data_IF_786446791710
#
_entry.id   IF_786446791710
#
_cell.length_a   1.000
_cell.length_b   1.000
_cell.length_c   1.000
_cell.angle_alpha   90.00
_cell.angle_beta   90.00
_cell.angle_gamma   90.00
#
_symmetry.space_group_name_H-M   'P 1'
#
loop_
_entity.id
_entity.type
_entity.pdbx_description
1 polymer ?
#
# COMPACT_ATOMS: atom_id res chain seq x y z
N UNK A 1 18.38 -16.56 4.68
CA UNK A 1 17.02 -15.81 5.33
C UNK A 1 16.81 -15.73 6.36
N UNK A 2 15.99 -16.76 7.10
CA UNK A 2 15.97 -16.70 8.34
C UNK A 2 17.00 -17.16 9.15
N UNK A 3 18.09 -17.54 9.30
CA UNK A 3 19.28 -17.39 9.81
C UNK A 3 19.93 -16.11 10.14
N UNK A 4 19.52 -15.62 8.70
CA UNK A 4 20.16 -13.98 9.27
C UNK A 4 19.24 -13.00 9.51
N UNK A 5 17.68 -12.96 9.75
CA UNK A 5 17.28 -12.73 10.60
C UNK A 5 17.49 -12.60 12.25
N UNK A 6 17.40 -14.17 12.46
CA UNK A 6 17.77 -14.52 13.97
C UNK A 6 19.26 -13.87 14.55
N UNK A 7 20.31 -13.48 13.74
CA UNK A 7 21.40 -12.98 13.95
C UNK A 7 20.76 -11.77 15.12
N UNK A 8 20.24 -10.81 14.42
CA UNK A 8 19.71 -9.49 15.01
C UNK A 8 19.00 -9.85 16.42
N UNK A 9 18.75 -9.11 17.17
CA UNK A 9 17.66 -8.90 18.57
C UNK A 9 16.45 -9.41 17.91
N UNK A 10 15.62 -10.27 19.04
CA UNK A 10 14.29 -10.79 18.41
C UNK A 10 13.01 -9.20 17.73
N UNK A 11 13.72 -8.32 18.71
CA UNK A 11 12.79 -6.85 18.65
C UNK A 11 13.06 -5.70 17.59
N UNK A 12 14.35 -5.95 16.67
CA UNK A 12 14.78 -5.33 15.93
C UNK A 12 13.69 -5.25 14.57
N UNK A 13 13.47 -3.88 14.43
CA UNK A 13 12.26 -3.39 13.57
C UNK A 13 12.62 -3.52 11.86
N UNK A 14 13.87 -3.77 11.46
CA UNK A 14 14.16 -4.05 10.41
C UNK A 14 14.14 -5.49 10.31
N UNK A 15 14.75 -5.91 10.96
CA UNK A 15 14.73 -7.89 10.59
C UNK A 15 13.20 -8.32 10.87
N UNK A 16 12.70 -7.49 12.09
CA UNK A 16 10.77 -8.40 11.66
C UNK A 16 10.36 -7.79 10.62
N UNK A 17 10.60 -6.65 10.06
CA UNK A 17 9.99 -5.89 8.73
C UNK A 17 10.72 -6.93 7.88
N UNK A 18 11.78 -7.25 7.36
CA UNK A 18 12.11 -8.40 6.25
C UNK A 18 11.90 -9.71 6.80
N UNK A 19 11.67 -10.27 7.89
CA UNK A 19 10.50 -11.28 7.85
C UNK A 19 9.36 -11.43 8.02
N UNK A 20 8.51 -10.19 7.78
CA UNK A 20 7.13 -10.45 6.99
C UNK A 20 7.07 -10.03 5.86
N UNK A 21 8.37 -8.99 5.06
CA UNK A 21 8.65 -9.29 3.44
C UNK A 21 8.55 -10.93 2.69
N UNK A 22 9.36 -11.71 3.80
CA UNK A 22 9.60 -12.98 3.18
C UNK A 22 8.30 -14.24 3.12
N UNK A 23 7.43 -13.64 4.60
CA UNK A 23 6.36 -14.56 4.45
C UNK A 23 5.46 -13.76 3.28
N UNK A 24 5.45 -12.38 3.14
CA UNK A 24 4.07 -12.22 2.09
C UNK A 24 4.62 -12.41 0.56
N UNK A 25 6.12 -12.74 0.43
CA UNK A 25 6.49 -13.00 -1.13
C UNK A 25 6.21 -14.56 -1.18
N UNK A 26 6.13 -15.06 -0.59
CA UNK A 26 6.07 -16.66 -0.17
C UNK A 26 4.80 -17.11 -0.41
N UNK A 27 3.31 -15.57 0.06
CA UNK A 27 2.09 -16.11 -0.29
C UNK A 27 1.86 -16.44 1.12
N UNK A 28 1.78 -16.31 2.20
CA UNK A 28 1.88 -16.55 3.67
C UNK A 28 1.28 -14.88 4.70
N UNK A 29 0.40 -14.51 3.71
CA UNK A 29 0.19 -13.08 4.10
C UNK A 29 -0.58 -13.36 5.50
N UNK A 30 -1.18 -13.93 5.58
CA UNK A 30 -1.65 -14.49 7.15
C UNK A 30 -0.59 -14.21 7.97
N UNK A 31 0.57 -14.86 8.02
CA UNK A 31 1.31 -14.58 9.13
C UNK A 31 2.37 -13.55 8.97
N UNK A 32 2.39 -12.69 7.42
CA UNK A 32 3.17 -11.53 6.89
C UNK A 32 2.43 -9.95 8.00
N UNK A 33 1.27 -10.12 8.13
CA UNK A 33 0.35 -9.18 8.65
C UNK A 33 0.69 -8.65 10.30
N UNK A 34 0.76 -9.95 11.12
CA UNK A 34 1.03 -9.65 12.54
C UNK A 34 2.77 -9.16 12.65
N UNK A 35 3.45 -9.72 11.52
CA UNK A 35 5.23 -9.26 11.62
C UNK A 35 5.24 -7.96 11.24
N UNK A 36 4.26 -7.43 9.63
CA UNK A 36 4.35 -5.99 9.65
C UNK A 36 3.95 -5.07 10.81
N UNK A 37 2.79 -5.28 11.27
CA UNK A 37 2.21 -4.60 12.62
C UNK A 37 3.54 -4.54 13.57
N UNK A 38 3.81 -6.13 14.16
CA UNK A 38 5.04 -5.74 15.04
C UNK A 38 6.09 -4.63 14.93
N UNK A 39 6.51 -4.56 13.47
CA UNK A 39 7.81 -4.13 12.90
C UNK A 39 7.14 -2.22 13.11
N UNK A 40 6.15 -2.22 12.88
CA UNK A 40 5.50 -0.59 12.68
C UNK A 40 5.85 -0.43 14.61
N UNK A 41 5.43 -1.34 15.10
CA UNK A 41 5.13 -1.25 16.76
C UNK A 41 6.55 -0.39 17.38
N UNK A 42 7.37 -1.74 16.91
CA UNK A 42 8.91 -1.43 17.42
C UNK A 42 9.76 -0.14 16.90
N UNK A 43 9.24 0.37 15.82
CA UNK A 43 9.69 1.70 15.35
C UNK A 43 10.73 1.75 14.65
N UNK A 44 10.11 1.80 12.88
CA UNK A 44 10.93 1.84 11.96
C UNK A 44 11.28 3.01 11.74
N UNK A 45 12.16 3.68 10.72
CA UNK A 45 12.93 4.49 10.07
C UNK A 45 11.42 5.05 8.92
N UNK A 46 11.73 6.50 8.83
CA UNK A 46 9.92 7.00 7.73
C UNK A 46 10.02 6.06 6.32
N UNK A 47 11.08 5.96 6.06
CA UNK A 47 11.03 5.01 4.33
C UNK A 47 10.90 3.71 4.51
N UNK A 48 11.15 2.86 5.91
CA UNK A 48 11.20 1.46 5.59
C UNK A 48 9.52 1.49 6.68
N UNK A 49 8.80 2.50 7.51
CA UNK A 49 7.51 2.12 8.16
C UNK A 49 6.75 2.27 6.57
N UNK A 50 6.80 3.55 5.94
CA UNK A 50 6.48 3.65 4.52
C UNK A 50 6.25 2.47 3.99
N UNK A 51 7.01 1.58 3.48
CA UNK A 51 7.04 0.50 2.81
C UNK A 51 6.51 -0.61 3.81
N UNK A 52 6.37 -0.77 4.48
CA UNK A 52 5.49 -1.46 5.79
C UNK A 52 4.13 -1.64 5.59
N UNK A 53 3.80 -0.10 5.97
CA UNK A 53 2.61 0.42 5.72
C UNK A 53 1.93 -0.49 4.17
N UNK A 54 2.68 0.34 3.27
CA UNK A 54 2.36 -0.42 1.69
C UNK A 54 1.93 -1.79 1.85
N UNK A 55 2.73 -2.70 2.20
CA UNK A 55 3.07 -4.19 2.10
C UNK A 55 1.95 -4.66 2.68
N UNK A 56 2.19 -4.38 3.90
CA UNK A 56 0.43 -4.60 5.56
C UNK A 56 -0.63 -4.33 4.27
N UNK A 57 -1.41 -3.51 3.83
CA UNK A 57 -2.26 -3.22 3.20
C UNK A 57 -2.30 -4.04 2.02
N UNK A 58 -1.38 -4.06 1.29
CA UNK A 58 -1.34 -5.49 0.25
C UNK A 58 -1.54 -6.75 1.02
N UNK A 59 -1.07 -7.22 2.02
CA UNK A 59 -1.29 -8.63 2.67
C UNK A 59 -2.50 -8.44 3.26
N UNK A 60 -3.08 -7.73 3.93
CA UNK A 60 -4.52 -7.49 4.17
C UNK A 60 -5.43 -7.45 3.31
N UNK A 61 -5.18 -6.84 2.02
CA UNK A 61 -6.39 -7.35 0.90
C UNK A 61 -6.25 -8.45 0.38
N UNK A 62 -5.43 -8.76 0.41
CA UNK A 62 -5.08 -10.65 -0.17
C UNK A 62 -5.76 -11.57 0.67
N UNK A 63 -5.83 -11.14 2.45
CA UNK A 63 -6.36 -11.90 3.15
C UNK A 63 -8.24 -11.67 3.67
N UNK A 64 -8.65 -10.62 2.98
CA UNK A 64 -9.90 -10.26 2.55
C UNK A 64 -10.16 -9.05 3.86
N UNK A 65 -8.80 -8.32 4.55
CA UNK A 65 -9.25 -7.20 5.16
C UNK A 65 -9.24 -5.74 4.65
N UNK A 66 -10.61 -5.98 3.29
CA UNK A 66 -9.90 -4.79 2.40
C UNK A 66 -10.53 -3.57 3.21
N UNK A 67 -11.33 -3.18 3.85
CA UNK A 67 -11.36 -1.94 4.73
C UNK A 67 -10.40 -1.63 5.30
N UNK A 68 -9.25 -2.42 6.44
CA UNK A 68 -8.04 -1.70 6.50
C UNK A 68 -7.30 -1.49 5.98
N UNK A 69 -6.77 -2.55 5.04
CA UNK A 69 -6.13 -1.79 3.54
C UNK A 69 -5.90 -0.58 2.85
N UNK A 70 -7.82 -0.06 2.21
CA UNK A 70 -8.27 1.01 2.30
C UNK A 70 -7.77 2.36 3.38
N UNK A 71 -7.83 1.89 4.99
CA UNK A 71 -7.68 2.74 5.76
C UNK A 71 -6.61 3.10 6.05
N UNK A 72 -5.66 2.05 5.63
CA UNK A 72 -4.02 2.42 5.88
C UNK A 72 -3.54 3.12 5.31
N UNK A 73 -3.95 2.57 3.51
CA UNK A 73 -3.08 3.55 2.63
C UNK A 73 -3.86 4.71 2.68
N UNK A 74 -4.95 4.99 2.86
CA UNK A 74 -5.40 6.31 2.87
C UNK A 74 -4.71 7.48 3.90
N UNK A 75 -4.14 6.97 5.08
CA UNK A 75 -3.59 7.32 6.21
C UNK A 75 -2.04 7.33 6.22
N UNK A 76 -1.50 6.59 4.88
CA UNK A 76 -0.18 6.91 5.02
C UNK A 76 -0.06 8.05 4.21
N UNK A 77 1.59 8.95 4.47
CA UNK A 77 2.09 9.91 3.73
C UNK A 77 2.43 10.03 2.65
N UNK A 78 2.74 10.68 1.70
CA UNK A 78 3.16 10.51 0.62
C UNK A 78 4.75 10.73 1.02
N UNK A 79 5.74 9.48 0.07
CA UNK A 79 6.91 8.78 0.08
C UNK A 79 7.62 9.25 -1.28
N UNK A 80 8.18 10.14 -1.43
CA UNK A 80 9.15 10.70 -2.76
C UNK A 80 9.81 9.97 -3.44
N UNK A 81 10.37 9.36 -2.66
CA UNK A 81 11.72 7.98 -2.75
C UNK A 81 10.80 6.66 -3.23
N UNK A 82 8.87 6.49 -2.97
CA UNK A 82 8.40 5.84 -3.63
C UNK A 82 7.75 6.05 -4.54
N UNK A 83 7.59 6.80 -5.18
CA UNK A 83 7.02 7.01 -6.18
C UNK A 83 5.44 7.19 -5.51
N UNK A 84 5.18 6.98 -6.78
CA UNK A 84 2.95 6.42 -6.73
C UNK A 84 2.58 5.37 -5.89
N UNK A 85 3.68 4.57 -5.62
CA UNK A 85 3.81 3.01 -5.41
C UNK A 85 2.36 3.16 -4.07
N UNK A 86 1.97 4.66 -2.58
CA UNK A 86 0.90 4.03 -2.24
C UNK A 86 -0.47 4.30 -2.80
N UNK A 87 -0.76 5.12 -3.97
CA UNK A 87 -1.37 5.43 -4.76
C UNK A 87 -1.79 4.09 -5.67
N UNK A 88 -1.21 3.39 -6.29
CA UNK A 88 -1.09 2.44 -7.13
C UNK A 88 -1.46 0.85 -5.92
N UNK A 89 -1.24 1.03 -4.71
CA UNK A 89 -1.67 -0.29 -3.70
C UNK A 89 -3.28 0.46 -3.49
N UNK A 90 -3.57 1.71 -3.30
CA UNK A 90 -4.87 1.56 -2.67
C UNK A 90 -5.60 1.90 -3.82
N UNK A 91 -5.05 2.07 -5.38
CA UNK A 91 -6.35 1.72 -6.29
C UNK A 91 -6.84 0.62 -6.37
N UNK A 92 -5.95 -0.80 -5.56
CA UNK A 92 -5.72 -2.15 -6.47
C UNK A 92 -6.99 -1.99 -4.26
N UNK A 93 -6.96 -1.57 -3.51
CA UNK A 93 -7.47 -1.77 -2.57
C UNK A 93 -8.87 -1.18 -2.13
N UNK A 94 -9.21 -0.30 -3.15
CA UNK A 94 -10.26 0.18 -3.80
C UNK A 94 -11.65 -0.38 -4.24
N UNK A 95 -10.55 -1.08 -5.46
CA UNK A 95 -10.98 -2.30 -6.54
C UNK A 95 -11.33 -3.11 -5.69
N UNK A 96 -10.76 -4.03 -4.80
CA UNK A 96 -11.55 -4.85 -3.91
C UNK A 96 -12.61 -4.91 -3.12
N UNK A 97 -12.54 -3.45 -2.75
CA UNK A 97 -13.39 -2.89 -1.95
C UNK A 97 -14.99 -2.53 -2.63
N UNK A 98 -15.11 -3.29 -3.84
CA UNK A 98 -16.39 -3.15 -5.18
C UNK A 98 -16.22 -1.45 -4.74
N UNK A 99 -15.06 -0.34 -5.02
CA UNK A 99 -15.02 0.93 -5.18
C UNK A 99 -14.52 1.40 -6.55
N UNK A 100 -14.92 0.63 -7.65
CA UNK A 100 -14.11 0.67 -9.09
C UNK A 100 -13.77 1.89 -10.10
N UNK A 101 -14.92 3.19 -9.62
CA UNK A 101 -14.70 4.18 -10.06
C UNK A 101 -13.23 5.39 -9.22
N UNK A 102 -13.57 5.12 -7.68
CA UNK A 102 -12.61 5.59 -6.77
C UNK A 102 -11.14 4.74 -7.82
N UNK A 103 -11.19 3.85 -7.53
CA UNK A 103 -9.81 3.05 -8.25
C UNK A 103 -9.08 3.28 -9.11
N UNK A 104 -10.20 3.24 -10.49
CA UNK A 104 -9.36 4.31 -11.13
C UNK A 104 -8.88 5.18 -11.33
N UNK A 105 -10.01 6.39 -10.63
CA UNK A 105 -9.13 7.83 -10.16
C UNK A 105 -7.74 7.29 -9.70
N UNK A 106 -8.00 7.11 -8.80
CA UNK A 106 -6.28 6.85 -8.28
C UNK A 106 -5.32 6.62 -8.94
N UNK A 107 -5.57 5.19 -9.53
CA UNK A 107 -4.60 4.82 -10.75
C UNK A 107 -4.21 5.91 -11.96
N UNK A 108 -5.04 6.71 -12.52
CA UNK A 108 -4.86 7.64 -13.64
C UNK A 108 -3.98 8.49 -12.93
N UNK A 109 -4.28 9.21 -11.46
CA UNK A 109 -3.72 10.26 -10.94
C UNK A 109 -1.86 9.78 -10.40
N UNK A 110 -2.09 8.78 -10.13
CA UNK A 110 -0.80 8.02 -10.37
C UNK A 110 0.23 8.31 -11.24
N UNK A 111 -0.43 7.76 -12.59
CA UNK A 111 -0.20 7.44 -13.95
C UNK A 111 0.21 9.42 -14.70
N UNK A 112 -0.52 10.17 -14.01
CA UNK A 112 -0.68 11.40 -14.91
C UNK A 112 0.79 12.23 -15.19
N UNK A 113 1.38 12.50 -14.07
CA UNK A 113 3.15 13.03 -13.78
C UNK A 113 3.98 12.07 -14.36
N UNK A 114 3.62 10.91 -14.68
CA UNK A 114 4.65 10.25 -16.06
C UNK A 114 4.40 10.39 -17.36
N UNK A 115 2.85 11.16 -17.62
CA UNK A 115 2.88 11.15 -19.06
C UNK A 115 3.57 12.54 -19.74
N UNK A 116 3.81 12.19 -20.80
CA UNK A 116 4.33 13.58 -21.55
C UNK A 116 3.96 14.69 -22.02
N UNK A 117 2.55 14.27 -22.43
CA UNK A 117 1.25 14.82 -22.94
C UNK A 117 -0.42 14.55 -22.34
N UNK A 118 -1.21 15.34 -22.56
CA UNK A 118 -2.55 15.06 -22.16
C UNK A 118 -2.62 15.05 -20.02
N UNK A 119 -1.74 15.69 -19.84
CA UNK A 119 -2.27 15.34 -18.22
C UNK A 119 -3.12 16.16 -17.65
N UNK A 120 -3.76 17.17 -18.03
CA UNK A 120 -5.04 18.35 -17.98
C UNK A 120 -6.25 17.26 -18.11
N UNK A 121 -6.25 16.96 -19.12
CA UNK A 121 -6.91 15.53 -19.78
C UNK A 121 -7.68 14.53 -19.05
N UNK A 122 -6.26 13.92 -18.50
CA UNK A 122 -6.37 12.82 -18.02
C UNK A 122 -7.17 12.82 -16.25
N UNK A 123 -6.33 14.17 -15.90
CA UNK A 123 -6.86 14.53 -14.54
C UNK A 123 -8.42 14.88 -14.58
N UNK A 124 -8.80 15.84 -15.25
CA UNK A 124 -10.03 15.54 -15.91
C UNK A 124 -11.05 14.33 -15.70
N UNK A 125 -10.65 13.64 -16.49
CA UNK A 125 -11.43 12.28 -16.26
C UNK A 125 -11.46 11.82 -14.99
N UNK A 126 -10.21 11.38 -14.50
CA UNK A 126 -10.06 11.08 -13.34
C UNK A 126 -11.06 11.99 -12.18
N UNK A 127 -11.18 12.97 -11.87
CA UNK A 127 -11.99 13.47 -11.59
C UNK A 127 -13.45 13.67 -11.04
N UNK A 128 -13.77 13.30 -12.82
CA UNK A 128 -15.05 13.02 -13.26
C UNK A 128 -15.84 11.81 -13.12
N UNK A 129 -14.64 10.26 -12.87
CA UNK A 129 -15.19 8.98 -11.89
C UNK A 129 -16.06 9.18 -11.14
N UNK A 130 -15.62 10.15 -10.09
CA UNK A 130 -15.96 10.28 -8.65
C UNK A 130 -16.94 11.44 -8.29
N UNK A 131 -17.36 12.21 -9.28
CA UNK A 131 -18.74 12.57 -9.71
C UNK A 131 -19.43 12.42 -9.99
N UNK A 132 -19.90 11.33 -10.98
CA UNK A 132 -20.88 9.97 -11.95
C UNK A 132 -21.76 10.15 -10.39
N UNK A 133 -20.60 9.52 -9.77
CA UNK A 133 -21.18 7.94 -8.50
C UNK A 133 -21.73 8.76 -7.42
N UNK A 134 -21.85 10.08 -6.98
CA UNK A 134 -22.37 10.93 -5.81
C UNK A 134 -23.66 11.54 -6.23
N UNK A 135 -24.01 11.45 -8.37
CA UNK A 135 -25.23 12.24 -8.45
C UNK A 135 -26.07 10.78 -8.95
N UNK A 136 -25.56 9.66 -8.97
CA UNK A 136 -26.49 8.15 -8.98
C UNK A 136 -26.70 7.88 -7.65
#
# INVERSE_FOLDING_TARGET
>A
MRLLVAERPDDDPVAVFEWACIHDSLGIEGAAVPLYRRALDLGLDDFNATRATIQLASSLRNVGEVDEAVALLQAAPDAPALGAARQVFLALALHSAGRPDEALREALLAVVPTLPRYQRSARAYADALVEQTRTA
#
